data_IF_500614465537
#
_entry.id   IF_500614465537
#
_cell.length_a   1.000
_cell.length_b   1.000
_cell.length_c   1.000
_cell.angle_alpha   90.00
_cell.angle_beta   90.00
_cell.angle_gamma   90.00
#
_symmetry.space_group_name_H-M   'P 1'
#
loop_
_entity.id
_entity.type
_entity.pdbx_description
1 polymer ?
#
# COMPACT_ATOMS: atom_id res chain seq x y z
N UNK A 1 9.18 -5.76 20.84
CA UNK A 1 7.75 -5.83 20.43
C UNK A 1 7.58 -4.74 19.56
N UNK A 2 8.48 -3.81 19.04
CA UNK A 2 8.12 -2.76 18.70
C UNK A 2 8.61 -2.45 17.30
N UNK A 3 9.29 -3.52 16.35
CA UNK A 3 9.79 -3.84 15.24
C UNK A 3 8.59 -3.99 13.94
N UNK A 4 8.13 -4.78 14.74
CA UNK A 4 7.08 -5.09 13.74
C UNK A 4 5.93 -4.35 13.61
N UNK A 5 5.53 -3.76 14.64
CA UNK A 5 4.53 -3.23 14.77
C UNK A 5 4.90 -1.64 13.90
N UNK A 6 6.16 -1.16 13.98
CA UNK A 6 6.32 0.22 12.76
C UNK A 6 6.52 -0.46 11.37
N UNK A 7 7.13 -1.70 11.39
CA UNK A 7 6.85 -2.36 9.60
C UNK A 7 5.85 -1.86 9.13
N UNK A 8 4.82 -2.62 9.75
CA UNK A 8 3.42 -2.81 9.59
C UNK A 8 2.39 -0.99 9.48
N UNK A 9 3.18 -0.01 9.82
CA UNK A 9 2.47 1.12 9.75
C UNK A 9 3.32 1.86 9.06
N UNK A 10 4.64 1.67 8.22
CA UNK A 10 5.66 1.94 7.49
C UNK A 10 4.92 1.79 5.96
N UNK A 11 4.36 0.57 5.73
CA UNK A 11 3.62 -0.65 4.73
C UNK A 11 2.51 0.74 4.49
N UNK A 12 1.70 0.62 5.58
CA UNK A 12 0.54 1.00 5.57
C UNK A 12 0.54 2.53 5.00
N UNK A 13 1.36 3.25 5.37
CA UNK A 13 1.67 4.68 4.91
C UNK A 13 2.01 4.23 3.14
N UNK A 14 2.92 3.31 3.10
CA UNK A 14 3.57 3.12 1.48
C UNK A 14 2.10 2.80 0.38
N UNK A 15 1.70 2.23 1.26
CA UNK A 15 0.09 1.88 0.36
C UNK A 15 -0.80 2.79 -0.11
N UNK A 16 -0.69 3.51 1.01
CA UNK A 16 -1.85 4.78 1.70
C UNK A 16 -1.18 5.61 0.07
N UNK A 17 0.31 6.02 0.28
CA UNK A 17 0.78 6.88 -1.04
C UNK A 17 0.40 6.29 -2.45
N UNK A 18 0.95 5.31 -2.73
CA UNK A 18 0.56 4.44 -3.86
C UNK A 18 -0.86 4.82 -4.64
N UNK A 19 -1.77 4.48 -3.46
CA UNK A 19 -2.98 4.62 -3.87
C UNK A 19 -3.45 6.15 -4.25
N UNK A 20 -3.29 7.03 -3.41
CA UNK A 20 -3.18 8.29 -3.75
C UNK A 20 -2.75 8.69 -4.86
N UNK A 21 -1.41 8.54 -5.24
CA UNK A 21 -1.30 8.74 -6.64
C UNK A 21 -1.66 8.08 -7.72
N UNK A 22 -2.56 7.25 -7.47
CA UNK A 22 -3.46 6.89 -8.74
C UNK A 22 -3.07 5.11 -8.73
N UNK A 23 -2.25 4.70 -8.12
CA UNK A 23 -1.99 2.95 -8.51
C UNK A 23 -3.08 2.17 -7.66
N UNK A 24 -4.46 2.32 -8.61
CA UNK A 24 -5.61 1.55 -7.87
C UNK A 24 -5.94 0.81 -9.15
N UNK A 25 -5.37 0.58 -10.45
CA UNK A 25 -5.89 -0.05 -11.87
C UNK A 25 -5.23 -1.36 -11.43
N UNK A 26 -5.35 -2.39 -12.16
CA UNK A 26 -4.58 -3.31 -12.01
C UNK A 26 -3.09 -3.62 -13.10
N UNK A 27 -3.27 -3.06 -14.05
CA UNK A 27 -1.54 -2.60 -14.45
C UNK A 27 -0.99 -1.85 -13.44
N UNK A 28 -1.35 -0.36 -12.94
CA UNK A 28 -0.62 0.14 -12.08
C UNK A 28 0.18 -0.82 -11.01
N UNK A 29 -1.19 -1.41 -10.45
CA UNK A 29 -0.63 -2.34 -8.94
C UNK A 29 0.18 -3.22 -10.08
N UNK A 30 0.35 -3.88 -11.46
CA UNK A 30 1.50 -4.88 -11.90
C UNK A 30 2.69 -4.24 -12.46
N UNK A 31 2.91 -3.19 -12.72
CA UNK A 31 3.99 -2.14 -12.57
C UNK A 31 4.83 -2.00 -11.46
N UNK A 32 3.55 -1.59 -10.45
CA UNK A 32 4.12 -1.11 -9.05
C UNK A 32 5.44 -2.57 -8.32
N UNK A 33 4.39 -3.86 -8.60
CA UNK A 33 5.09 -5.24 -8.09
C UNK A 33 6.00 -5.06 -8.82
N UNK A 34 6.49 -5.47 -9.88
CA UNK A 34 7.59 -5.68 -10.52
C UNK A 34 8.73 -4.88 -10.25
N UNK A 35 8.33 -3.11 -10.31
CA UNK A 35 9.17 -2.36 -9.75
C UNK A 35 9.90 -2.61 -8.36
N UNK A 36 8.74 -3.15 -7.16
CA UNK A 36 9.27 -3.70 -5.88
C UNK A 36 9.95 -5.06 -5.76
N UNK A 37 9.22 -5.80 -7.19
CA UNK A 37 10.14 -7.16 -7.05
C UNK A 37 11.66 -6.80 -6.72
N UNK A 38 11.76 -6.09 -7.73
CA UNK A 38 13.12 -5.85 -8.39
C UNK A 38 14.13 -5.27 -7.53
N UNK A 39 13.46 -4.42 -6.62
CA UNK A 39 14.26 -3.45 -5.40
C UNK A 39 14.47 -4.20 -4.39
N UNK A 40 12.81 -4.64 -3.95
CA UNK A 40 13.29 -5.68 -1.93
C UNK A 40 13.00 -6.92 -2.26
N UNK A 41 12.56 -7.40 -3.41
CA UNK A 41 12.27 -9.04 -3.03
C UNK A 41 10.65 -9.68 -3.17
N UNK A 42 10.19 -10.56 -3.95
CA UNK A 42 9.05 -10.67 -3.84
C UNK A 42 7.88 -10.83 -2.93
N UNK A 43 8.66 -11.29 -1.75
CA UNK A 43 7.58 -11.11 -0.47
C UNK A 43 7.27 -9.83 0.11
N UNK A 44 8.30 -8.89 0.18
CA UNK A 44 7.77 -7.60 0.57
C UNK A 44 7.07 -7.07 -0.83
N UNK A 45 7.29 -7.16 -1.96
CA UNK A 45 6.53 -6.82 -3.17
C UNK A 45 4.72 -6.96 -2.90
N UNK A 46 4.81 -8.69 -2.78
CA UNK A 46 3.40 -9.11 -2.33
C UNK A 46 2.89 -8.13 -0.92
N UNK A 47 3.21 -8.31 -0.08
CA UNK A 47 3.12 -7.58 1.03
C UNK A 47 2.39 -6.05 1.07
N UNK A 48 3.31 -5.33 0.53
CA UNK A 48 2.78 -3.60 -0.34
C UNK A 48 1.35 -4.00 -0.87
N UNK A 49 1.29 -4.98 -1.99
CA UNK A 49 0.21 -4.81 -2.45
C UNK A 49 -1.30 -5.41 -2.28
N UNK A 50 -0.84 -6.52 -1.18
CA UNK A 50 -2.39 -7.03 0.00
C UNK A 50 -2.48 -5.65 0.77
N UNK A 51 -1.37 -4.94 1.89
CA UNK A 51 -1.95 -4.08 2.32
C UNK A 51 -2.84 -3.12 1.31
N UNK A 52 -2.28 -2.56 0.40
CA UNK A 52 -2.74 -1.71 -0.60
C UNK A 52 -4.33 -2.12 -1.29
N UNK A 53 -4.11 -2.93 -1.23
CA UNK A 53 -6.08 -3.65 -1.75
C UNK A 53 -6.46 -3.29 -0.01
N UNK A 54 -6.13 -3.98 1.28
CA UNK A 54 -6.55 -3.33 2.36
C UNK A 54 -7.32 -2.14 2.91
N UNK A 55 -6.40 -1.17 2.34
CA UNK A 55 -6.52 -0.15 2.44
C UNK A 55 -7.46 0.54 1.24
N UNK A 56 -7.45 0.19 0.36
CA UNK A 56 -8.25 0.69 -0.87
C UNK A 56 -9.65 -0.11 -0.17
N UNK A 57 -9.82 -0.67 0.52
CA UNK A 57 -11.36 -1.30 1.15
C UNK A 57 -11.72 -0.41 1.75
N UNK A 58 -10.48 0.18 3.19
CA UNK A 58 -10.86 1.27 3.62
C UNK A 58 -11.19 2.60 3.31
N UNK A 59 -10.61 2.68 2.17
CA UNK A 59 -10.49 4.09 1.81
C UNK A 59 -11.30 5.74 2.07
N UNK A 60 -12.68 4.79 2.43
CA UNK A 60 -13.51 5.60 2.81
C UNK A 60 -13.24 6.69 4.24
N UNK A 61 -12.78 5.66 4.84
CA UNK A 61 -12.24 6.12 6.41
C UNK A 61 -10.81 7.33 6.36
N UNK A 62 -10.05 7.07 5.10
CA UNK A 62 -8.66 7.94 4.77
C UNK A 62 -8.94 8.98 3.39
N UNK A 63 -9.51 8.69 2.51
CA UNK A 63 -9.70 9.19 1.84
C UNK A 63 -11.32 10.70 1.39
N UNK A 64 -11.82 10.45 2.38
CA UNK A 64 -12.70 11.80 3.00
C UNK A 64 -11.62 11.95 4.20
N UNK A 65 -11.32 13.19 3.99
CA UNK A 65 -11.08 14.08 5.14
C UNK A 65 -12.69 14.53 5.78
N UNK A 66 -12.06 15.30 7.51
CA UNK A 66 -13.41 15.13 8.09
C UNK A 66 -14.00 15.99 7.51
N UNK A 67 -15.38 15.35 6.81
CA UNK A 67 -16.26 15.74 6.14
C UNK A 67 -17.40 15.72 7.48
N UNK A 68 -17.21 16.68 8.74
CA UNK A 68 -18.13 17.23 9.03
C UNK A 68 -17.32 17.89 10.61
#
# INVERSE_FOLDING_TARGET
MSDQANRQHMLACEARYWLRRGYTTPEKIAELKETLYKKRGEEAATRLIEEMRRQWGSRHEWQRGPDE
#
